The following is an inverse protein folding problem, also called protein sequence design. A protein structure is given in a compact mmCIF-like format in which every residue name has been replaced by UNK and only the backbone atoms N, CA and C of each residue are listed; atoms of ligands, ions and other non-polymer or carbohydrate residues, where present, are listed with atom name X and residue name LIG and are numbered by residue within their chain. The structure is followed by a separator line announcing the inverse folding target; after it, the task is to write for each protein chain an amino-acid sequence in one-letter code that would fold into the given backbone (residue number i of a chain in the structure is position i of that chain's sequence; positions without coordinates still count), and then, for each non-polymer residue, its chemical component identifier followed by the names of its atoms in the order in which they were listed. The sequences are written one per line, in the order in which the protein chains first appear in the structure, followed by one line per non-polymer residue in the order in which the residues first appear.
data_IF_925707218830
#
_entry.id   IF_925707218830
#
_cell.length_a   1.000
_cell.length_b   1.000
_cell.length_c   1.000
_cell.angle_alpha   90.00
_cell.angle_beta   90.00
_cell.angle_gamma   90.00
#
_symmetry.space_group_name_H-M   'P 1'
#
loop_
_entity.id
_entity.type
_entity.pdbx_description
1 polymer ?
#
# COMPACT_ATOMS: atom_id res chain seq x y z
N UNK A 1 -2.77 5.53 -36.97
CA UNK A 1 -4.49 5.48 -36.82
C UNK A 1 -4.69 4.24 -35.57
N UNK A 2 -4.17 3.84 -34.74
CA UNK A 2 -4.55 2.98 -33.57
C UNK A 2 -4.15 2.50 -32.60
N UNK A 3 -4.35 3.51 -31.51
CA UNK A 3 -3.77 3.58 -29.71
C UNK A 3 -5.22 2.94 -29.53
N UNK A 4 -4.87 1.84 -28.87
CA UNK A 4 -6.02 0.76 -28.17
C UNK A 4 -4.68 0.50 -26.50
N UNK A 5 -5.49 1.63 -25.41
CA UNK A 5 -4.80 1.49 -23.97
C UNK A 5 -5.50 0.66 -23.86
N UNK A 6 -5.00 -0.56 -23.08
CA UNK A 6 -5.85 -1.24 -22.26
C UNK A 6 -5.20 -2.19 -21.29
N UNK A 7 -4.50 -1.32 -20.21
CA UNK A 7 -4.16 -2.01 -19.26
C UNK A 7 -5.31 -3.05 -18.61
N UNK A 8 -5.43 -4.02 -18.69
CA UNK A 8 -5.59 -5.27 -18.35
C UNK A 8 -4.80 -6.24 -17.90
N UNK A 9 -4.64 -6.81 -16.91
CA UNK A 9 -5.97 -7.45 -16.01
C UNK A 9 -5.11 -8.41 -15.04
N UNK A 10 -5.92 -8.18 -13.81
CA UNK A 10 -5.44 -8.79 -12.64
C UNK A 10 -5.70 -10.44 -11.85
N UNK A 11 -4.86 -10.87 -13.13
CA UNK A 11 -4.85 -12.58 -12.74
C UNK A 11 -3.66 -13.68 -13.02
N UNK A 12 -2.54 -12.88 -13.35
CA UNK A 12 -1.35 -13.68 -13.93
C UNK A 12 -0.52 -13.16 -12.54
N UNK A 13 -0.50 -12.65 -11.66
CA UNK A 13 0.85 -12.27 -10.96
C UNK A 13 1.70 -14.19 -10.03
N UNK A 14 0.76 -14.69 -10.08
CA UNK A 14 1.49 -15.77 -9.24
C UNK A 14 1.54 -17.00 -10.22
N UNK A 15 2.45 -16.96 -11.18
CA UNK A 15 3.09 -17.85 -12.20
C UNK A 15 4.59 -17.82 -11.42
N UNK A 16 5.10 -18.80 -10.94
CA UNK A 16 6.49 -18.74 -10.87
C UNK A 16 7.16 -18.56 -12.57
N UNK A 17 7.69 -17.36 -12.66
CA UNK A 17 8.88 -17.01 -13.89
C UNK A 17 9.81 -17.51 -13.45
N UNK A 18 10.65 -18.40 -14.24
CA UNK A 18 11.85 -18.26 -14.24
C UNK A 18 12.76 -17.65 -14.01
N UNK A 19 14.24 -16.93 -13.53
CA UNK A 19 14.70 -16.08 -13.11
C UNK A 19 15.31 -15.79 -14.61
N UNK A 20 14.34 -14.99 -15.55
CA UNK A 20 15.10 -14.80 -16.88
C UNK A 20 17.06 -13.52 -16.36
N UNK A 21 18.06 -14.02 -17.09
CA UNK A 21 18.69 -12.77 -17.16
C UNK A 21 18.36 -11.70 -16.94
N UNK A 22 18.61 -10.60 -16.47
CA UNK A 22 18.78 -8.92 -17.19
C UNK A 22 19.91 -8.53 -17.07
N UNK A 23 20.03 -7.91 -18.27
CA UNK A 23 20.84 -7.13 -19.09
C UNK A 23 20.87 -5.17 -18.39
N UNK A 24 22.22 -5.00 -18.26
CA UNK A 24 21.70 -3.62 -17.52
C UNK A 24 22.73 -3.00 -18.16
N UNK A 25 22.77 -1.62 -18.55
CA UNK A 25 23.36 -0.80 -19.58
C UNK A 25 24.01 -0.12 -18.40
N UNK A 26 25.23 0.68 -18.04
CA UNK A 26 25.66 1.40 -16.63
C UNK A 26 26.07 2.56 -17.70
N UNK A 27 25.43 3.94 -17.19
CA UNK A 27 25.41 5.13 -17.36
C UNK A 27 24.94 5.63 -19.33
N UNK A 28 23.98 4.59 -19.97
CA UNK A 28 23.29 4.61 -21.32
C UNK A 28 21.81 4.52 -20.88
N UNK A 29 21.30 5.89 -20.78
CA UNK A 29 20.10 5.64 -20.30
C UNK A 29 18.73 5.83 -21.93
N UNK A 30 19.45 6.01 -23.16
CA UNK A 30 19.42 5.88 -24.51
C UNK A 30 19.26 4.13 -24.51
N UNK A 31 19.79 3.33 -23.84
CA UNK A 31 19.68 1.70 -24.33
C UNK A 31 18.73 1.41 -23.57
N UNK A 32 18.10 1.96 -23.31
CA UNK A 32 17.30 1.02 -22.05
C UNK A 32 16.23 0.34 -22.95
N UNK A 33 16.21 -0.75 -23.50
CA UNK A 33 15.17 -1.62 -24.13
C UNK A 33 13.82 -1.91 -23.34
N UNK A 34 13.60 -2.01 -21.84
CA UNK A 34 13.33 -2.06 -20.77
C UNK A 34 12.50 -1.13 -20.16
N UNK A 35 11.03 -1.28 -19.78
CA UNK A 35 10.63 0.07 -18.98
C UNK A 35 10.92 -0.79 -17.16
N UNK A 36 11.77 -0.31 -16.89
CA UNK A 36 11.56 -0.93 -14.70
C UNK A 36 10.79 -0.03 -14.29
N UNK A 37 10.92 -0.95 -13.24
CA UNK A 37 9.87 -0.49 -11.84
C UNK A 37 10.57 1.27 -11.30
N UNK A 38 10.06 1.79 -10.68
CA UNK A 38 10.30 3.07 -10.36
C UNK A 38 11.08 2.80 -8.73
N UNK A 39 11.92 3.68 -8.16
CA UNK A 39 12.56 3.11 -7.03
C UNK A 39 11.85 4.22 -5.87
N UNK A 40 10.31 3.47 -5.92
CA UNK A 40 9.91 3.85 -4.88
C UNK A 40 9.51 3.00 -3.74
N UNK A 41 9.52 3.34 -2.40
CA UNK A 41 9.15 2.16 -1.40
C UNK A 41 7.64 2.74 -1.29
N UNK A 42 6.68 1.67 -0.89
CA UNK A 42 5.16 1.69 -0.25
C UNK A 42 4.88 0.43 0.39
N UNK A 43 5.00 0.98 1.92
CA UNK A 43 4.75 -0.20 2.60
C UNK A 43 3.08 0.00 3.00
N UNK A 44 2.23 0.93 2.87
CA UNK A 44 1.03 0.79 2.91
C UNK A 44 0.11 -0.24 2.78
N UNK A 45 -0.66 -0.96 3.52
CA UNK A 45 -1.43 -1.53 2.98
C UNK A 45 -2.68 -1.31 2.31
N UNK A 46 -3.24 -0.39 2.80
CA UNK A 46 -4.52 0.26 2.20
C UNK A 46 -4.17 1.13 1.09
N UNK A 47 -5.09 1.35 0.14
CA UNK A 47 -5.16 2.61 -0.30
C UNK A 47 -6.16 3.75 0.30
N UNK A 48 -6.48 4.99 0.24
CA UNK A 48 -7.35 5.99 0.70
C UNK A 48 -8.86 5.70 0.82
N UNK A 49 -9.28 4.84 -0.62
CA UNK A 49 -10.55 4.39 -0.83
C UNK A 49 -10.31 2.91 -0.55
N UNK A 50 -9.73 1.99 -0.45
CA UNK A 50 -9.67 0.73 0.01
C UNK A 50 -9.19 -0.05 2.25
N UNK A 51 -9.28 1.30 2.26
CA UNK A 51 -9.11 1.36 3.89
C UNK A 51 -9.89 1.39 4.56
N UNK A 52 -11.37 1.45 4.57
CA UNK A 52 -12.50 1.28 5.23
C UNK A 52 -12.98 0.12 5.15
N UNK A 53 -13.69 -0.19 3.58
CA UNK A 53 -13.66 -1.73 3.29
C UNK A 53 -12.82 -2.56 3.54
N UNK A 54 -11.43 -2.44 3.42
CA UNK A 54 -10.44 -3.21 4.05
C UNK A 54 -10.34 -3.41 5.28
N UNK A 55 -10.33 -2.47 6.01
CA UNK A 55 -10.06 -2.69 7.40
C UNK A 55 -11.94 -3.57 8.46
N UNK A 56 -12.72 -2.50 7.84
CA UNK A 56 -14.12 -3.53 8.00
C UNK A 56 -14.11 -4.93 7.97
N UNK A 57 -13.45 -5.60 6.80
CA UNK A 57 -13.48 -6.64 6.49
C UNK A 57 -12.75 -7.79 7.03
N UNK A 58 -11.54 -7.20 7.46
CA UNK A 58 -10.49 -7.52 8.54
C UNK A 58 -11.04 -8.36 9.89
N UNK A 59 -11.83 -6.71 10.40
CA UNK A 59 -12.50 -7.05 11.65
C UNK A 59 -13.26 -7.70 11.94
N UNK A 60 -14.23 -7.79 11.07
CA UNK A 60 -15.27 -8.76 10.86
C UNK A 60 -14.66 -10.15 9.87
N UNK A 61 -13.99 -10.49 9.73
CA UNK A 61 -13.39 -11.92 9.65
C UNK A 61 -13.32 -12.89 10.75
N UNK A 62 -12.99 -11.99 12.04
CA UNK A 62 -12.93 -12.72 13.24
C UNK A 62 -14.40 -12.86 13.87
N UNK A 63 -14.44 -14.26 14.02
CA UNK A 63 -16.12 -14.85 14.80
C UNK A 63 -16.61 -13.95 15.71
N UNK A 64 -15.98 -13.50 16.60
CA UNK A 64 -16.57 -12.38 17.77
C UNK A 64 -17.24 -11.29 17.32
N UNK A 65 -16.62 -10.52 16.45
CA UNK A 65 -17.04 -9.49 15.51
C UNK A 65 -18.57 -9.29 14.69
N UNK A 66 -18.18 -11.00 14.49
CA UNK A 66 -19.40 -11.13 13.03
C UNK A 66 -20.52 -11.62 14.61
N UNK A 67 -20.75 -12.41 15.24
CA UNK A 67 -21.14 -12.79 16.37
C UNK A 67 -22.00 -11.59 16.99
N UNK A 68 -21.11 -10.52 17.23
CA UNK A 68 -21.61 -9.04 18.19
C UNK A 68 -22.43 -8.38 16.93
N UNK A 69 -22.29 -8.36 15.77
CA UNK A 69 -22.71 -7.60 14.69
C UNK A 69 -24.18 -8.47 14.31
N UNK A 70 -24.35 -9.65 14.62
CA UNK A 70 -25.72 -10.52 14.37
C UNK A 70 -26.17 -10.09 15.56
N UNK A 71 -25.48 -10.22 16.81
CA UNK A 71 -26.66 -9.68 18.09
C UNK A 71 -26.73 -8.07 18.01
N UNK A 72 -26.09 -7.63 17.43
CA UNK A 72 -27.27 -5.99 17.37
C UNK A 72 -27.82 -5.90 16.63
N UNK A 73 -28.04 -6.95 15.13
CA UNK A 73 -29.08 -7.04 14.07
C UNK A 73 -30.18 -7.54 14.53
N UNK A 74 -30.05 -8.52 15.25
CA UNK A 74 -31.38 -9.09 15.57
C UNK A 74 -31.84 -8.19 16.77
N UNK A 75 -31.49 -7.60 17.00
CA UNK A 75 -32.41 -6.28 18.04
C UNK A 75 -33.17 -5.40 17.01
N UNK A 76 -33.13 -5.42 15.90
CA UNK A 76 -33.77 -4.97 15.09
C UNK A 76 -35.77 -5.47 14.87
N UNK A 77 -35.18 -6.49 15.13
CA UNK A 77 -36.59 -7.49 15.20
C UNK A 77 -37.23 -7.63 16.75
N UNK A 78 -39.32 -6.62 16.58
CA UNK A 78 -39.34 -6.59 17.72
C UNK A 78 -39.24 -7.46 18.94
N UNK A 79 -39.82 -8.92 18.21
CA UNK A 79 -40.38 -10.04 19.04
C UNK A 79 -38.77 -10.65 19.33
N UNK A 80 -37.98 -10.27 19.11
CA UNK A 80 -36.31 -11.02 19.77
C UNK A 80 -35.43 -9.93 20.48
N UNK A 81 -36.17 -8.68 20.64
CA UNK A 81 -35.28 -7.76 21.32
C UNK A 81 -35.42 -7.89 22.71
N UNK A 82 -33.89 -8.36 23.55
CA UNK A 82 -33.57 -8.95 24.52
C UNK A 82 -33.79 -7.57 25.86
N UNK A 83 -33.17 -6.63 24.50
CA UNK A 83 -33.30 -4.86 25.67
C UNK A 83 -33.20 -3.52 24.51
N UNK A 84 -33.01 -2.44 24.91
CA UNK A 84 -32.90 -1.41 24.10
C UNK A 84 -31.53 -1.62 23.06
N UNK A 85 -31.86 -0.93 21.65
CA UNK A 85 -31.00 -1.05 20.78
C UNK A 85 -29.51 -0.25 20.87
N UNK A 86 -29.31 0.16 21.43
CA UNK A 86 -28.27 1.38 21.86
C UNK A 86 -27.39 0.65 22.39
N UNK A 87 -28.10 -0.29 23.93
CA UNK A 87 -26.85 -1.18 24.50
C UNK A 87 -25.60 -2.37 23.65
N UNK A 88 -26.26 -2.33 22.33
CA UNK A 88 -25.73 -3.47 21.59
C UNK A 88 -24.81 -2.90 20.62
N UNK A 89 -25.66 -1.75 20.05
CA UNK A 89 -24.12 -1.08 19.13
C UNK A 89 -24.06 0.39 19.75
N UNK A 90 -24.14 0.68 20.84
CA UNK A 90 -22.81 1.52 21.19
C UNK A 90 -21.78 1.03 21.76
N UNK A 91 -21.70 -0.54 22.13
CA UNK A 91 -20.22 -0.88 22.42
C UNK A 91 -19.78 -1.58 21.32
N UNK A 92 -20.26 -1.88 19.89
CA UNK A 92 -19.83 -2.33 18.89
C UNK A 92 -19.35 -0.86 18.10
N UNK A 93 -19.96 -0.26 18.19
CA UNK A 93 -19.54 0.91 17.36
C UNK A 93 -18.32 1.49 17.98
N UNK A 94 -18.00 1.46 19.46
CA UNK A 94 -16.89 2.08 20.35
C UNK A 94 -15.38 1.17 19.75
N UNK A 95 -15.99 -0.04 19.82
CA UNK A 95 -14.62 -1.00 19.58
C UNK A 95 -14.15 -0.92 18.22
N UNK A 96 -15.01 -0.61 17.08
CA UNK A 96 -15.02 -0.82 15.83
C UNK A 96 -14.27 0.64 15.40
N UNK A 97 -14.64 1.95 15.95
CA UNK A 97 -14.13 3.02 16.28
C UNK A 97 -12.70 2.94 16.37
N UNK A 98 -12.34 2.51 17.45
CA UNK A 98 -10.93 2.84 18.08
C UNK A 98 -10.19 1.95 17.11
N UNK A 99 -10.59 0.54 16.89
CA UNK A 99 -10.21 0.07 15.63
C UNK A 99 -9.57 0.75 14.15
N UNK A 100 -10.70 1.26 13.70
CA UNK A 100 -10.32 2.09 12.68
C UNK A 100 -9.18 3.11 12.82
N UNK A 101 -9.50 3.95 14.02
CA UNK A 101 -8.66 5.31 14.33
C UNK A 101 -7.30 4.57 14.52
N UNK A 102 -6.98 3.44 14.88
CA UNK A 102 -5.63 2.79 15.36
C UNK A 102 -4.86 2.28 14.14
N UNK A 103 -5.62 1.66 13.04
CA UNK A 103 -5.11 1.33 11.88
C UNK A 103 -4.72 2.56 11.31
N UNK A 104 -5.74 3.62 10.88
CA UNK A 104 -5.43 4.63 10.60
C UNK A 104 -3.99 5.42 10.96
N UNK A 105 -3.68 5.64 12.06
CA UNK A 105 -2.59 6.19 12.78
C UNK A 105 -1.63 5.70 12.23
N UNK A 106 -1.62 3.90 11.81
CA UNK A 106 -0.10 3.39 11.81
C UNK A 106 0.09 3.50 10.49
N UNK A 107 -1.13 3.48 9.55
CA UNK A 107 -0.72 3.76 7.54
C UNK A 107 -0.26 5.12 7.35
N UNK A 108 -0.84 5.90 8.78
CA UNK A 108 -0.18 7.70 8.43
C UNK A 108 1.71 7.34 9.02
N UNK A 109 1.84 6.92 10.02
CA UNK A 109 2.86 6.22 10.56
C UNK A 109 4.35 6.21 8.92
N UNK A 110 3.80 4.64 8.88
CA UNK A 110 4.26 4.45 7.50
C UNK A 110 3.95 5.13 6.58
N UNK A 111 3.48 6.18 6.07
CA UNK A 111 3.35 6.67 4.88
C UNK A 111 3.98 7.94 4.68
N UNK A 112 4.72 8.52 6.12
CA UNK A 112 5.79 9.16 6.77
C UNK A 112 7.10 8.87 6.62
N UNK A 113 6.89 7.69 7.09
CA UNK A 113 8.67 6.72 7.20
C UNK A 113 8.92 6.69 5.64
N UNK A 114 8.11 5.94 4.75
CA UNK A 114 8.31 5.60 3.09
C UNK A 114 8.55 6.92 2.70
N UNK A 115 8.15 8.24 2.85
CA UNK A 115 8.12 9.39 2.25
C UNK A 115 9.38 10.32 3.08
N UNK A 116 9.60 9.83 3.71
CA UNK A 116 11.22 10.12 4.36
C UNK A 116 12.18 9.42 3.75
N UNK A 117 12.29 7.54 3.74
CA UNK A 117 13.02 7.15 2.69
C UNK A 117 12.93 7.46 1.05
N UNK A 118 12.00 8.03 0.88
CA UNK A 118 11.72 8.01 -0.60
C UNK A 118 12.24 9.86 -0.85
N UNK A 119 12.87 10.07 -0.19
CA UNK A 119 13.35 11.95 0.17
C UNK A 119 14.58 12.03 0.18
N UNK A 120 15.12 10.71 0.62
CA UNK A 120 16.73 10.91 0.79
C UNK A 120 17.26 11.27 -0.25
N UNK A 121 18.70 12.63 -0.21
CA UNK A 121 19.03 12.64 -1.48
C UNK A 121 20.43 12.19 -1.57
N UNK A 122 20.48 11.05 -2.77
CA UNK A 122 22.14 10.57 -3.53
C UNK A 122 22.79 11.21 -4.25
N UNK A 123 23.70 11.15 -4.31
CA UNK A 123 25.17 11.89 -5.33
C UNK A 123 25.37 10.59 -6.40
N UNK A 124 24.31 10.78 -7.92
CA UNK A 124 24.38 10.34 -9.18
C UNK A 124 25.58 10.81 -9.91
N UNK A 125 26.12 9.75 -10.57
CA UNK A 125 27.49 10.14 -11.39
C UNK A 125 26.77 10.59 -12.59
N UNK A 126 26.61 11.36 -13.49
CA UNK A 126 26.71 11.07 -14.86
C UNK A 126 27.91 12.24 -15.73
N UNK A 127 27.69 11.76 -17.17
CA UNK A 127 28.98 12.37 -17.92
C UNK A 127 29.23 13.71 -17.54
N UNK A 128 28.54 14.51 -17.02
CA UNK A 128 28.60 16.13 -16.98
C UNK A 128 29.11 16.20 -15.26
N UNK A 129 29.36 15.28 -14.57
CA UNK A 129 29.67 15.41 -13.11
C UNK A 129 28.43 14.68 -12.40
N UNK A 130 28.67 15.00 -10.99
CA UNK A 130 27.72 14.59 -10.00
C UNK A 130 26.56 15.20 -9.66
N UNK A 131 25.33 15.05 -9.69
CA UNK A 131 24.37 15.57 -9.31
C UNK A 131 23.79 15.09 -8.14
N UNK A 132 23.01 15.83 -7.27
CA UNK A 132 21.79 15.21 -6.64
C UNK A 132 20.63 14.74 -6.48
N UNK A 133 19.93 13.93 -6.53
CA UNK A 133 18.71 13.34 -6.83
C UNK A 133 18.10 12.62 -5.47
N UNK A 134 16.45 12.76 -5.44
CA UNK A 134 16.17 11.50 -4.27
C UNK A 134 15.92 10.38 -4.83
N UNK A 135 15.90 9.76 -3.74
CA UNK A 135 15.88 7.98 -3.55
C UNK A 135 14.82 8.07 -4.96
N UNK A 136 13.40 8.26 -4.48
CA UNK A 136 12.48 8.11 -5.58
C UNK A 136 13.04 8.06 -7.11
N UNK A 137 13.63 8.80 -7.56
CA UNK A 137 14.32 8.81 -8.69
C UNK A 137 15.39 8.07 -9.19
N UNK A 138 16.11 7.71 -8.22
CA UNK A 138 17.02 6.29 -8.89
C UNK A 138 16.27 5.64 -9.75
N UNK A 139 17.12 5.29 -11.44
CA UNK A 139 16.68 4.51 -11.96
C UNK A 139 17.78 3.21 -12.48
N UNK A 140 17.43 1.86 -12.63
CA UNK A 140 18.85 0.74 -12.93
C UNK A 140 19.20 1.37 -14.18
N UNK A 141 20.50 1.40 -13.87
CA UNK A 141 21.50 1.86 -14.66
C UNK A 141 22.06 3.07 -14.38
N UNK A 142 21.87 3.33 -13.14
CA UNK A 142 22.20 4.76 -12.63
C UNK A 142 24.00 4.69 -11.77
N UNK A 143 24.91 5.46 -11.83
CA UNK A 143 26.02 5.16 -10.92
C UNK A 143 25.44 6.00 -10.12
N UNK A 144 25.57 4.91 -8.36
CA UNK A 144 25.16 6.18 -7.40
C UNK A 144 26.59 6.20 -6.49
N UNK A 145 27.11 7.33 -6.10
CA UNK A 145 28.24 7.24 -4.98
C UNK A 145 28.15 7.54 -3.75
N UNK A 146 27.99 6.72 -2.86
CA UNK A 146 27.67 6.15 -1.68
C UNK A 146 28.75 6.88 -0.49
N UNK A 147 28.57 8.07 0.31
CA UNK A 147 29.63 8.36 1.40
C UNK A 147 29.56 7.26 2.52
N UNK A 148 30.50 6.61 2.78
CA UNK A 148 30.89 5.99 4.01
C UNK A 148 30.79 6.38 5.23
N UNK A 149 29.40 6.30 5.95
CA UNK A 149 29.07 7.03 7.73
C UNK A 149 29.99 6.55 8.12
#
# INVERSE_FOLDING_TARGET
NKHRGGCCECLRCCGRRDPRPRTVWLGHPEKRDQRYPRNVVNNQKYNFFTFLPGVLFNQFKYFFNLYFLFLACSQFVPEMRLGALYTYWVPLGFVLTVTIIREAVEEIRCYMRDKEVNSQIYSKLTARGTVKVKSSNIQVGDLIIVEKV
#
